data_IF_770649267323
#
_entry.id   IF_770649267323
#
_cell.length_a   1.000
_cell.length_b   1.000
_cell.length_c   1.000
_cell.angle_alpha   90.00
_cell.angle_beta   90.00
_cell.angle_gamma   90.00
#
_symmetry.space_group_name_H-M   'P 1'
#
loop_
_entity.id
_entity.type
_entity.pdbx_description
1 polymer ?
#
# COMPACT_ATOMS: atom_id res chain seq x y z
N UNK A 1 -21.75 8.72 5.28
CA UNK A 1 -21.04 9.43 5.37
C UNK A 1 -19.64 7.79 5.06
N UNK A 2 -18.76 7.61 4.26
CA UNK A 2 -18.01 6.72 3.95
C UNK A 2 -17.31 6.65 5.35
N UNK A 3 -16.61 5.50 5.63
CA UNK A 3 -15.71 4.96 6.75
C UNK A 3 -14.79 4.23 6.12
N UNK A 4 -13.48 5.09 6.92
CA UNK A 4 -12.05 4.87 6.20
C UNK A 4 -11.40 3.56 6.69
N UNK A 5 -11.11 2.96 6.31
CA UNK A 5 -10.66 1.35 6.56
C UNK A 5 -9.22 1.03 6.39
N UNK A 6 -8.70 0.15 6.85
CA UNK A 6 -7.03 0.04 6.47
C UNK A 6 -7.27 -1.62 5.76
N UNK A 7 -6.45 -1.77 4.32
CA UNK A 7 -6.40 -2.24 3.43
C UNK A 7 -4.31 -3.01 3.48
N UNK A 8 -4.39 -4.35 3.91
CA UNK A 8 -3.06 -4.95 3.57
C UNK A 8 -2.81 -5.43 2.01
N UNK A 9 -2.12 -5.10 1.37
CA UNK A 9 -1.80 -5.27 -0.22
C UNK A 9 -0.52 -5.78 -0.01
N UNK A 10 -0.47 -6.94 -0.64
CA UNK A 10 0.92 -7.61 -0.97
C UNK A 10 0.88 -7.95 -2.10
N UNK A 11 1.78 -8.19 -2.86
CA UNK A 11 2.34 -8.03 -4.03
C UNK A 11 4.08 -8.17 -4.25
N UNK A 12 4.27 -8.13 -5.61
CA UNK A 12 5.94 -7.81 -6.34
C UNK A 12 6.00 -7.00 -7.04
N UNK A 13 7.06 -6.45 -7.23
CA UNK A 13 7.29 -5.34 -8.03
C UNK A 13 8.77 -5.42 -8.16
N UNK A 14 8.60 -5.13 -9.79
CA UNK A 14 9.79 -5.27 -10.59
C UNK A 14 11.09 -4.19 -10.47
N UNK A 15 12.13 -3.82 -9.88
CA UNK A 15 12.98 -2.51 -9.59
C UNK A 15 13.92 -2.65 -10.59
N UNK A 16 14.29 -1.85 -10.79
CA UNK A 16 15.38 -1.63 -11.98
C UNK A 16 15.19 -2.74 -13.43
N UNK A 17 14.03 -2.03 -14.13
CA UNK A 17 13.61 -3.50 -15.09
C UNK A 17 14.64 -2.73 -16.16
N UNK A 18 15.22 -1.96 -16.54
CA UNK A 18 16.39 -1.58 -17.79
C UNK A 18 18.33 -2.22 -17.41
N UNK A 19 18.05 -2.52 -16.60
CA UNK A 19 19.26 -2.89 -16.13
C UNK A 19 19.12 -4.41 -15.49
N UNK A 20 19.04 -4.55 -14.46
CA UNK A 20 19.17 -5.57 -13.44
C UNK A 20 17.41 -5.70 -12.56
N UNK A 21 16.28 -6.62 -13.50
CA UNK A 21 15.49 -6.44 -13.16
C UNK A 21 15.28 -7.21 -11.50
N UNK A 22 15.07 -6.62 -10.48
CA UNK A 22 14.92 -7.62 -9.52
C UNK A 22 13.29 -7.46 -8.90
N UNK A 23 13.04 -8.41 -8.77
CA UNK A 23 11.52 -8.80 -8.31
C UNK A 23 11.78 -8.87 -6.74
N UNK A 24 11.36 -7.66 -6.11
CA UNK A 24 11.08 -7.78 -4.56
C UNK A 24 9.45 -7.84 -3.98
N UNK A 25 9.19 -8.65 -2.92
CA UNK A 25 7.95 -8.59 -2.38
C UNK A 25 7.74 -7.15 -1.19
N UNK A 26 6.50 -6.63 -1.45
CA UNK A 26 6.27 -5.93 -0.45
C UNK A 26 5.21 -5.92 0.36
N UNK A 27 5.04 -5.19 1.70
CA UNK A 27 3.47 -5.72 1.77
C UNK A 27 3.29 -3.92 2.32
N UNK A 28 2.07 -3.62 2.75
CA UNK A 28 2.14 -2.27 2.60
C UNK A 28 0.44 -1.88 3.35
N UNK A 29 0.15 -1.31 4.22
CA UNK A 29 -1.20 -1.19 4.63
C UNK A 29 -1.51 0.25 4.28
N UNK A 30 -2.43 0.65 3.32
CA UNK A 30 -3.45 1.84 3.00
C UNK A 30 -4.47 1.76 3.78
N UNK A 31 -4.71 3.30 3.80
CA UNK A 31 -6.41 3.62 4.63
C UNK A 31 -6.79 4.35 3.26
N UNK A 32 -8.46 3.90 3.00
CA UNK A 32 -8.70 4.40 1.84
C UNK A 32 -10.35 3.54 2.21
N UNK A 33 -11.08 4.20 1.34
CA UNK A 33 -12.66 4.18 1.50
C UNK A 33 -13.04 2.46 0.99
N UNK A 34 -12.19 2.09 0.01
CA UNK A 34 -12.54 1.28 -1.04
C UNK A 34 -10.85 0.22 -1.34
N UNK A 35 -11.01 -0.80 -1.73
CA UNK A 35 -9.72 -1.51 -2.45
C UNK A 35 -9.64 -0.89 -3.85
N UNK A 36 -10.40 -0.77 -4.57
CA UNK A 36 -9.60 0.15 -5.40
C UNK A 36 -8.89 1.58 -5.44
N UNK A 37 -9.65 2.66 -4.27
CA UNK A 37 -8.75 3.42 -4.17
C UNK A 37 -7.62 2.60 -3.69
N UNK A 38 -7.42 1.76 -2.25
CA UNK A 38 -6.11 1.61 -2.13
C UNK A 38 -5.05 1.09 -3.13
N UNK A 39 -5.74 0.20 -4.14
CA UNK A 39 -4.73 -0.21 -5.42
C UNK A 39 -4.00 1.19 -6.16
N UNK A 40 -5.53 1.96 -6.29
CA UNK A 40 -4.80 3.55 -7.29
C UNK A 40 -3.29 4.18 -6.24
N UNK A 41 -3.93 3.80 -5.00
CA UNK A 41 -2.98 4.44 -4.01
C UNK A 41 -1.15 3.73 -4.12
N UNK A 42 -1.54 2.41 -3.81
CA UNK A 42 -0.19 1.75 -4.08
C UNK A 42 0.45 2.43 -5.85
N UNK A 43 -0.34 1.92 -6.89
CA UNK A 43 0.33 2.62 -8.06
C UNK A 43 0.78 3.64 -8.08
N UNK A 44 0.30 4.94 -7.74
CA UNK A 44 0.61 6.43 -7.43
C UNK A 44 2.45 6.27 -6.51
N UNK A 45 2.09 5.38 -5.29
CA UNK A 45 3.08 5.39 -4.01
C UNK A 45 4.55 5.02 -4.87
N UNK A 46 4.28 3.98 -5.55
CA UNK A 46 5.59 2.52 -5.77
C UNK A 46 5.85 3.57 -7.76
N UNK A 47 5.13 4.01 -8.23
CA UNK A 47 5.16 4.84 -9.61
C UNK A 47 5.95 5.80 -9.35
N UNK A 48 5.65 6.87 -8.51
CA UNK A 48 6.13 8.29 -8.09
C UNK A 48 7.31 8.21 -6.87
N UNK A 49 7.88 6.93 -6.34
CA UNK A 49 8.85 7.01 -5.56
C UNK A 49 10.27 6.78 -6.10
N UNK A 50 9.98 5.11 -7.11
CA UNK A 50 10.64 4.72 -7.10
C UNK A 50 10.51 4.41 -8.66
N UNK A 51 10.21 5.09 -9.80
CA UNK A 51 9.58 5.13 -10.81
C UNK A 51 9.32 3.72 -11.76
N UNK A 52 8.50 3.18 -11.02
CA UNK A 52 8.27 1.58 -11.83
C UNK A 52 6.82 1.76 -12.07
N UNK A 53 6.83 1.36 -13.48
CA UNK A 53 5.62 1.33 -13.86
C UNK A 53 4.71 0.21 -13.79
N UNK A 54 3.16 0.71 -14.14
CA UNK A 54 2.23 0.12 -12.99
C UNK A 54 2.24 -1.21 -13.68
N UNK A 55 2.52 -1.90 -14.94
CA UNK A 55 2.60 -3.11 -15.17
C UNK A 55 3.40 -4.06 -14.37
N UNK A 56 4.56 -3.29 -14.00
CA UNK A 56 5.63 -3.99 -12.96
C UNK A 56 5.63 -4.51 -12.18
N UNK A 57 3.74 -3.94 -11.40
CA UNK A 57 3.71 -4.39 -10.44
C UNK A 57 2.22 -5.15 -9.91
N UNK A 58 3.00 -6.18 -9.47
CA UNK A 58 2.13 -7.48 -9.03
C UNK A 58 1.23 -7.63 -7.84
N UNK A 59 -0.28 -7.10 -7.79
CA UNK A 59 -0.09 -7.09 -6.70
C UNK A 59 -1.03 -8.86 -6.50
N UNK A 60 -1.10 -9.26 -5.14
CA UNK A 60 -1.16 -10.79 -5.14
C UNK A 60 -2.93 -11.21 -4.29
N UNK A 61 -1.99 -9.63 -3.15
CA UNK A 61 -3.37 -10.09 -2.39
C UNK A 61 -3.91 -8.82 -2.03
N UNK A 62 -5.11 -8.45 -1.33
CA UNK A 62 -5.76 -7.60 -0.83
C UNK A 62 -6.45 -7.98 0.15
N UNK A 63 -6.66 -7.82 1.37
CA UNK A 63 -7.78 -7.72 2.73
C UNK A 63 -7.52 -6.26 3.25
N UNK A 64 -8.84 -5.86 3.69
CA UNK A 64 -9.66 -5.19 5.25
C UNK A 64 -8.78 -6.08 6.32
N UNK A 65 -7.96 -5.30 7.07
CA UNK A 65 -7.41 -5.52 8.18
C UNK A 65 -7.81 -4.78 8.95
N UNK A 66 -7.83 -4.72 10.57
CA UNK A 66 -8.32 -4.47 11.58
C UNK A 66 -6.72 -3.96 12.20
N UNK A 67 -6.88 -2.72 13.38
CA UNK A 67 -5.90 -2.16 13.57
C UNK A 67 -4.98 -3.14 14.30
N UNK A 68 -5.52 -4.15 14.87
CA UNK A 68 -4.85 -5.13 15.96
C UNK A 68 -3.95 -5.60 15.30
N UNK A 69 -4.29 -6.35 13.95
CA UNK A 69 -3.74 -6.76 12.85
C UNK A 69 -2.15 -6.33 12.24
N UNK A 70 -2.46 -4.99 12.75
CA UNK A 70 -1.11 -4.62 11.89
C UNK A 70 0.12 -4.35 12.36
N UNK A 71 1.41 -5.17 11.33
CA UNK A 71 2.62 -5.51 11.98
C UNK A 71 3.75 -4.68 11.84
N UNK A 72 3.21 -3.21 11.16
CA UNK A 72 3.64 -1.98 11.43
C UNK A 72 3.32 -0.89 12.23
N UNK A 73 4.21 -1.02 13.45
CA UNK A 73 4.33 -0.51 14.42
C UNK A 73 3.82 1.46 13.94
N UNK A 74 4.45 2.07 12.94
CA UNK A 74 3.77 3.15 12.30
C UNK A 74 2.93 3.31 11.78
N UNK A 75 2.25 2.63 11.30
CA UNK A 75 1.01 2.23 10.35
C UNK A 75 -0.21 2.28 11.80
N UNK A 76 0.29 1.04 12.61
CA UNK A 76 -0.48 1.53 14.01
C UNK A 76 -0.83 2.50 14.97
N UNK A 77 0.61 3.43 14.92
CA UNK A 77 0.31 4.69 15.59
C UNK A 77 -0.51 5.62 14.52
N UNK A 78 -0.66 5.59 13.45
CA UNK A 78 -0.98 6.41 12.49
C UNK A 78 -2.43 6.08 12.49
N UNK A 79 -2.98 4.94 12.65
CA UNK A 79 -4.32 4.44 13.13
C UNK A 79 -5.18 5.30 13.76
N UNK A 80 -4.41 4.92 14.83
CA UNK A 80 -4.92 5.54 16.34
C UNK A 80 -4.76 6.86 16.23
N UNK A 81 -4.18 7.40 15.16
CA UNK A 81 -4.21 9.36 15.38
C UNK A 81 -5.66 10.08 14.79
N UNK A 82 -6.71 9.98 15.93
CA UNK A 82 -8.26 10.10 15.23
C UNK A 82 -8.30 11.46 14.64
N UNK A 83 -7.34 12.50 14.34
CA UNK A 83 -7.78 14.13 14.13
C UNK A 83 -6.00 14.34 14.07
N UNK A 84 -5.42 14.38 12.70
CA UNK A 84 -4.64 15.54 12.37
C UNK A 84 -5.68 17.12 12.22
N UNK A 85 -6.01 17.87 12.55
CA UNK A 85 -6.19 19.42 12.72
C UNK A 85 -5.01 19.60 12.34
N UNK A 86 -4.99 20.12 10.67
CA UNK A 86 -4.45 21.07 10.19
C UNK A 86 -4.85 22.42 9.97
#
# INVERSE_FOLDING_TARGET
MAEVKIFMVRGTAIFSASRFPTSQKFTKYVRALNEKQAIEYIYSQLGGKNKIKRYNIHIQEIKEVKEDEITDKTIRDLAKLDKIIM
#
